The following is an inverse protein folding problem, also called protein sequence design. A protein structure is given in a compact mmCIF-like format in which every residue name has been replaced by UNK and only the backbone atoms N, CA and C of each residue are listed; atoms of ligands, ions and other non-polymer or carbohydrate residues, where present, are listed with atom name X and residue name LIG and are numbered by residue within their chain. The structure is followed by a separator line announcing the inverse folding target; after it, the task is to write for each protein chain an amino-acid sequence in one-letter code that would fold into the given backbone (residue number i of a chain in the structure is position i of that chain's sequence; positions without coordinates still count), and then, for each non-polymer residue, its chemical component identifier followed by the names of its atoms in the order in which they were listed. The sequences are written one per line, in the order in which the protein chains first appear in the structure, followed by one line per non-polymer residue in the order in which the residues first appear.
data_IF_577068779821
#
_entry.id   IF_577068779821
#
_cell.length_a   1.000
_cell.length_b   1.000
_cell.length_c   1.000
_cell.angle_alpha   90.00
_cell.angle_beta   90.00
_cell.angle_gamma   90.00
#
_symmetry.space_group_name_H-M   'P 1'
#
loop_
_entity.id
_entity.type
_entity.pdbx_description
1 polymer ?
#
# COMPACT_ATOMS: atom_id res chain seq x y z
N UNK A 1 10.99 6.93 -18.98
CA UNK A 1 10.12 6.12 -17.91
C UNK A 1 9.15 5.97 -18.01
N UNK A 2 8.20 4.83 -18.86
CA UNK A 2 7.69 4.58 -19.54
C UNK A 2 6.54 4.12 -18.79
N UNK A 3 5.75 4.54 -18.87
CA UNK A 3 4.24 3.77 -18.81
C UNK A 3 3.04 3.53 -19.54
N UNK A 4 2.87 2.02 -20.12
CA UNK A 4 2.93 2.17 -21.55
C UNK A 4 1.08 2.64 -21.75
N UNK A 5 1.09 3.22 -22.99
CA UNK A 5 -0.49 3.70 -23.63
C UNK A 5 -0.44 5.26 -23.49
N UNK A 6 -0.46 5.56 -22.20
CA UNK A 6 -0.82 7.05 -21.65
C UNK A 6 0.27 8.09 -21.47
N UNK A 7 1.77 7.50 -21.56
CA UNK A 7 2.59 8.01 -21.17
C UNK A 7 2.85 8.51 -19.33
N UNK A 8 3.88 9.39 -19.11
CA UNK A 8 4.22 9.48 -18.10
C UNK A 8 3.17 9.98 -17.68
N UNK A 9 2.82 9.54 -15.61
CA UNK A 9 1.74 10.65 -15.17
C UNK A 9 2.14 11.22 -13.98
N UNK A 10 1.48 12.50 -13.46
CA UNK A 10 1.75 13.45 -13.00
C UNK A 10 2.17 12.57 -11.66
N UNK A 11 3.70 12.85 -10.51
CA UNK A 11 3.62 13.45 -9.03
C UNK A 11 1.98 13.32 -8.35
N UNK A 12 1.38 14.05 -8.71
CA UNK A 12 -0.11 13.77 -7.99
C UNK A 12 -0.68 12.99 -8.22
N UNK A 13 -1.49 12.44 -9.25
CA UNK A 13 -1.88 11.52 -10.35
C UNK A 13 -1.17 10.16 -9.41
N UNK A 14 -0.10 10.16 -9.70
CA UNK A 14 0.81 8.45 -8.80
C UNK A 14 0.48 8.98 -7.12
N UNK A 15 0.59 9.80 -6.41
CA UNK A 15 0.18 10.14 -5.24
C UNK A 15 -1.51 9.71 -5.29
N UNK A 16 -2.42 9.99 -5.60
CA UNK A 16 -3.47 9.99 -5.35
C UNK A 16 -4.06 8.06 -5.82
N UNK A 17 -3.41 7.80 -6.93
CA UNK A 17 -3.66 6.54 -7.18
C UNK A 17 -3.27 5.36 -6.28
N UNK A 18 -1.81 6.33 -5.58
CA UNK A 18 -1.35 5.33 -4.22
C UNK A 18 -1.95 5.28 -2.86
N UNK A 19 -2.70 6.48 -2.89
CA UNK A 19 -3.74 6.61 -1.69
C UNK A 19 -4.83 5.76 -1.65
N UNK A 20 -5.62 5.85 -3.13
CA UNK A 20 -6.26 5.02 -3.52
C UNK A 20 -6.50 3.68 -3.07
N UNK A 21 -5.16 3.56 -3.29
CA UNK A 21 -4.93 1.55 -3.71
C UNK A 21 -4.52 1.27 -2.26
N UNK A 22 -3.95 1.98 -1.18
CA UNK A 22 -3.92 2.05 0.33
C UNK A 22 -4.88 1.70 1.35
N UNK A 23 -5.74 2.42 0.61
CA UNK A 23 -6.90 2.48 1.02
C UNK A 23 -8.03 1.20 1.22
N UNK A 24 -7.91 0.90 -0.43
CA UNK A 24 -8.72 -0.22 -0.72
C UNK A 24 -8.23 -1.62 -0.30
N UNK A 25 -6.60 -1.48 0.21
CA UNK A 25 -5.63 -2.91 1.00
C UNK A 25 -5.84 -2.65 2.25
N UNK A 26 -5.87 -1.64 3.10
CA UNK A 26 -6.79 -1.33 4.43
C UNK A 26 -7.63 -1.90 4.60
N UNK A 27 -8.78 -1.72 3.44
CA UNK A 27 -10.38 -2.27 4.15
C UNK A 27 -10.25 -3.98 3.58
N UNK A 28 -9.20 -4.49 2.79
CA UNK A 28 -9.65 -5.74 2.38
C UNK A 28 -8.47 -6.70 3.51
N UNK A 29 -7.69 -6.45 4.20
CA UNK A 29 -7.13 -6.81 5.23
C UNK A 29 -7.55 -6.65 6.03
N UNK A 30 -8.02 -5.63 7.07
CA UNK A 30 -8.54 -5.51 8.57
C UNK A 30 -9.80 -5.52 8.53
N UNK A 31 -10.74 -5.88 7.30
CA UNK A 31 -12.22 -6.32 7.17
C UNK A 31 -12.10 -7.63 7.72
N UNK A 32 -10.76 -8.47 7.36
CA UNK A 32 -10.66 -9.95 7.71
C UNK A 32 -10.31 -10.40 9.05
N UNK A 33 -9.18 -8.80 9.06
CA UNK A 33 -8.71 -9.34 10.63
C UNK A 33 -9.55 -9.59 11.70
N UNK A 34 -9.25 -10.64 12.90
CA UNK A 34 -10.03 -10.52 13.94
C UNK A 34 -8.92 -9.61 15.12
N UNK A 35 -9.60 -9.79 16.49
CA UNK A 35 -8.66 -9.16 17.51
C UNK A 35 -7.73 -10.57 17.81
N UNK A 36 -7.66 -11.35 17.28
CA UNK A 36 -6.44 -12.38 17.42
C UNK A 36 -5.34 -12.29 16.64
N UNK A 37 -5.83 -11.16 15.22
CA UNK A 37 -4.56 -11.40 14.29
C UNK A 37 -3.94 -10.46 14.78
N UNK A 38 -2.41 -11.27 14.83
CA UNK A 38 -1.39 -10.45 14.94
C UNK A 38 -1.12 -9.39 13.94
N UNK A 39 -0.41 -8.47 14.56
CA UNK A 39 -0.17 -6.67 14.14
C UNK A 39 0.31 -6.85 13.04
N UNK A 40 1.71 -8.01 12.96
CA UNK A 40 2.66 -7.79 12.18
C UNK A 40 2.17 -8.67 11.30
N UNK A 41 1.46 -9.31 11.25
CA UNK A 41 0.95 -10.32 10.01
C UNK A 41 -0.25 -9.84 9.24
N UNK A 42 -1.01 -9.08 9.84
CA UNK A 42 -1.63 -8.13 9.50
C UNK A 42 -1.24 -6.88 8.80
N UNK A 43 0.04 -6.51 9.18
CA UNK A 43 0.81 -5.26 7.88
C UNK A 43 1.47 -6.02 7.09
N UNK A 44 1.93 -7.09 6.87
CA UNK A 44 2.36 -7.99 6.23
C UNK A 44 1.61 -8.61 4.90
N UNK A 45 0.33 -8.65 5.48
CA UNK A 45 -0.83 -8.61 4.32
C UNK A 45 -1.03 -7.36 3.92
N UNK A 46 -1.22 -6.54 4.41
CA UNK A 46 -1.55 -4.98 3.91
C UNK A 46 -0.29 -4.81 2.76
N UNK A 47 0.59 -4.88 3.36
CA UNK A 47 2.04 -4.30 2.19
C UNK A 47 1.65 -5.37 1.09
N UNK A 48 1.60 -6.72 1.28
CA UNK A 48 1.56 -7.41 -0.29
C UNK A 48 -0.04 -7.31 -1.20
N UNK A 49 -1.15 -7.00 -0.07
CA UNK A 49 -2.37 -6.47 -1.30
C UNK A 49 -1.78 -5.46 -1.37
N UNK A 50 -1.44 -4.12 -0.91
CA UNK A 50 -1.52 -2.97 -1.71
C UNK A 50 -0.20 -3.26 -2.96
N UNK A 51 0.70 -3.94 -2.52
CA UNK A 51 1.57 -4.31 -3.90
C UNK A 51 0.86 -4.84 -5.28
N UNK A 52 0.24 -5.70 -4.81
CA UNK A 52 -1.09 -5.95 -5.74
C UNK A 52 -1.85 -4.92 -6.58
N UNK A 53 -2.33 -4.49 -5.88
CA UNK A 53 -3.68 -3.48 -6.49
C UNK A 53 -2.67 -2.44 -7.27
N UNK A 54 -1.48 -2.16 -6.26
CA UNK A 54 -0.82 -0.69 -6.86
C UNK A 54 -0.40 -1.37 -8.18
N UNK A 55 0.13 -2.28 -8.60
CA UNK A 55 0.42 -3.01 -9.68
C UNK A 55 -0.08 -3.08 -11.09
N UNK A 56 -1.49 -3.84 -10.65
CA UNK A 56 -2.47 -3.40 -11.21
C UNK A 56 -3.11 -2.04 -11.74
N UNK A 57 -3.16 -1.00 -10.87
CA UNK A 57 -3.53 0.10 -11.11
C UNK A 57 -2.54 1.16 -11.54
N UNK A 58 -1.24 1.17 -11.92
CA UNK A 58 0.25 1.60 -12.31
C UNK A 58 0.47 0.55 -13.23
N UNK A 59 0.35 -0.06 -14.36
CA UNK A 59 1.64 -1.18 -15.01
C UNK A 59 2.91 -0.37 -15.35
N UNK A 60 3.83 -1.68 -14.84
CA UNK A 60 5.10 -1.36 -14.47
C UNK A 60 5.90 -0.10 -13.08
N UNK A 61 4.77 -0.14 -12.44
CA UNK A 61 4.85 0.32 -11.10
C UNK A 61 6.18 0.15 -10.34
N UNK A 62 6.87 0.75 -10.13
CA UNK A 62 8.07 0.60 -9.44
C UNK A 62 8.02 1.35 -8.24
N UNK A 63 6.82 1.41 -7.27
CA UNK A 63 6.48 2.13 -6.56
C UNK A 63 7.02 1.97 -5.46
N UNK A 64 8.17 2.47 -4.52
CA UNK A 64 8.77 1.49 -3.07
C UNK A 64 8.11 2.19 -2.22
N UNK A 65 7.54 1.04 -1.49
CA UNK A 65 6.77 1.23 -0.52
C UNK A 65 7.67 1.75 0.92
N UNK A 66 7.87 3.45 1.10
CA UNK A 66 7.90 3.94 2.21
C UNK A 66 7.26 4.68 3.08
N UNK A 67 7.32 4.41 4.94
CA UNK A 67 6.27 4.52 5.62
C UNK A 67 7.09 5.91 5.67
N UNK A 68 5.94 6.99 6.23
CA UNK A 68 6.22 8.48 6.21
C UNK A 68 7.33 8.54 7.86
N UNK A 69 8.21 9.46 7.82
CA UNK A 69 9.16 9.47 8.34
C UNK A 69 8.58 9.71 10.15
N UNK A 70 7.04 10.39 9.98
CA UNK A 70 6.42 10.74 11.43
C UNK A 70 5.59 9.21 11.73
N UNK A 71 5.69 8.25 11.11
CA UNK A 71 5.30 6.99 11.80
C UNK A 71 5.88 6.10 12.07
N UNK A 72 5.46 6.78 13.93
CA UNK A 72 5.94 5.84 14.84
C UNK A 72 5.66 4.14 15.48
N UNK A 73 6.64 3.41 15.44
CA UNK A 73 6.69 2.01 15.14
C UNK A 73 6.07 1.92 16.23
N UNK A 74 4.59 0.74 16.48
CA UNK A 74 3.83 0.42 17.76
C UNK A 74 5.01 -0.44 18.08
N UNK A 75 5.58 -0.02 19.26
CA UNK A 75 5.88 -1.22 20.41
C UNK A 75 4.86 -1.94 21.22
N UNK A 76 5.19 -3.28 20.73
CA UNK A 76 4.47 -4.60 21.69
C UNK A 76 5.54 -4.43 23.09
N UNK A 77 4.89 -4.47 23.71
CA UNK A 77 5.79 -4.80 25.21
C UNK A 77 5.59 -6.03 25.41
N UNK A 78 6.31 -7.12 26.07
CA UNK A 78 6.03 -8.51 26.06
C UNK A 78 5.11 -8.41 27.59
#
# INVERSE_FOLDING_TARGET
METSENGPISTPLAQRISADCASQAALTVFSAATPETPLGLACESFKSTYGVILGGAIKESRVMKTCHEKTSPVIINP
#
